data_IF_548309228791
#
_entry.id   IF_548309228791
#
_cell.length_a   1.000
_cell.length_b   1.000
_cell.length_c   1.000
_cell.angle_alpha   90.00
_cell.angle_beta   90.00
_cell.angle_gamma   90.00
#
_symmetry.space_group_name_H-M   'P 1'
#
loop_
_entity.id
_entity.type
_entity.pdbx_description
1 polymer ?
#
# COMPACT_ATOMS: atom_id res chain seq x y z
N UNK A 1 -0.01 12.33 14.72
CA UNK A 1 1.02 11.94 14.23
C UNK A 1 2.18 13.27 13.62
N UNK A 2 2.99 12.84 14.29
CA UNK A 2 4.51 13.82 14.38
C UNK A 2 5.44 13.43 13.76
N UNK A 3 5.88 12.13 14.57
CA UNK A 3 7.21 11.29 13.54
C UNK A 3 7.17 10.22 13.81
N UNK A 4 7.08 10.25 11.93
CA UNK A 4 6.57 8.97 11.10
C UNK A 4 7.95 8.11 10.53
N UNK A 5 8.10 6.99 10.78
CA UNK A 5 8.71 6.00 10.07
C UNK A 5 7.97 5.53 8.15
N UNK A 6 8.16 5.92 7.61
CA UNK A 6 7.32 4.96 6.10
C UNK A 6 8.37 4.00 5.64
N UNK A 7 8.44 2.56 6.25
CA UNK A 7 8.79 1.80 5.52
C UNK A 7 8.33 1.45 4.24
N UNK A 8 9.17 1.07 3.18
CA UNK A 8 9.30 0.86 1.69
C UNK A 8 9.21 2.29 1.03
N UNK A 9 9.53 3.03 1.65
CA UNK A 9 9.76 4.63 0.94
C UNK A 9 10.10 4.76 -0.11
N UNK A 10 10.75 3.71 -1.04
CA UNK A 10 10.86 4.14 -2.57
C UNK A 10 10.22 3.31 -3.42
N UNK A 11 8.74 2.61 -2.77
CA UNK A 11 7.83 2.16 -3.96
C UNK A 11 6.97 3.11 -4.12
N UNK A 12 5.97 2.38 -4.86
CA UNK A 12 5.13 3.11 -5.88
C UNK A 12 4.06 4.20 -4.99
N UNK A 13 3.38 3.36 -3.85
CA UNK A 13 2.81 4.26 -2.58
C UNK A 13 3.77 5.08 -1.58
N UNK A 14 4.86 4.57 -0.97
CA UNK A 14 6.05 4.58 -0.65
C UNK A 14 6.49 6.08 -0.95
N UNK A 15 6.64 6.30 -2.00
CA UNK A 15 7.47 6.99 -2.74
C UNK A 15 6.54 8.76 -2.44
N UNK A 16 5.42 8.69 -2.85
CA UNK A 16 3.97 9.67 -2.84
C UNK A 16 3.90 9.93 -1.09
N UNK A 17 3.88 8.94 -0.92
CA UNK A 17 3.09 9.19 0.47
C UNK A 17 4.10 9.73 1.19
N UNK A 18 5.25 9.76 1.18
CA UNK A 18 6.53 10.43 2.10
C UNK A 18 6.71 11.62 1.92
N UNK A 19 6.55 11.77 0.42
CA UNK A 19 6.50 13.34 0.07
C UNK A 19 5.35 14.25 0.87
N UNK A 20 4.08 13.66 0.62
CA UNK A 20 2.61 13.71 0.94
C UNK A 20 2.84 14.22 2.39
N UNK A 21 3.33 13.70 3.22
CA UNK A 21 3.57 13.59 4.78
C UNK A 21 4.43 14.76 4.95
N UNK A 22 5.46 15.00 4.37
CA UNK A 22 6.39 16.13 4.24
C UNK A 22 5.79 17.48 4.05
N UNK A 23 5.04 17.25 3.25
CA UNK A 23 4.15 18.36 2.92
C UNK A 23 3.24 18.83 3.92
N UNK A 24 2.31 17.98 4.66
CA UNK A 24 1.24 18.02 5.85
C UNK A 24 2.15 17.98 7.55
N UNK A 25 3.25 17.21 7.06
CA UNK A 25 4.05 17.97 8.63
C UNK A 25 5.00 18.59 8.30
N UNK A 26 5.71 19.76 8.12
CA UNK A 26 6.40 20.20 7.98
C UNK A 26 7.30 20.66 8.99
N UNK A 27 6.81 20.15 10.48
CA UNK A 27 7.53 20.40 11.70
C UNK A 27 7.72 19.05 12.08
N UNK A 28 7.46 18.05 11.42
CA UNK A 28 7.83 16.53 11.74
C UNK A 28 8.78 15.68 11.32
N UNK A 29 9.63 14.91 12.11
CA UNK A 29 9.93 13.38 11.41
C UNK A 29 9.37 12.88 10.59
N UNK A 30 9.69 13.26 9.21
CA UNK A 30 9.10 11.98 8.37
C UNK A 30 9.68 11.04 7.98
N UNK A 31 10.95 10.03 8.39
CA UNK A 31 11.47 9.12 7.47
C UNK A 31 11.51 8.27 6.66
N UNK A 32 12.09 8.33 5.25
CA UNK A 32 11.83 7.04 4.58
C UNK A 32 12.71 6.22 4.66
N UNK A 33 12.30 4.91 5.27
CA UNK A 33 12.93 3.60 5.57
C UNK A 33 13.04 3.15 3.93
N UNK A 34 14.27 2.78 3.39
CA UNK A 34 14.60 1.56 2.90
C UNK A 34 15.57 0.73 2.83
N UNK A 35 15.88 0.00 2.04
CA UNK A 35 16.48 -1.39 2.17
C UNK A 35 17.60 -1.39 1.36
N UNK A 36 18.99 -1.50 1.75
CA UNK A 36 19.83 -1.64 1.40
C UNK A 36 20.28 -1.77 -0.30
N UNK A 37 20.77 -1.44 -1.14
CA UNK A 37 20.59 -1.09 -2.54
C UNK A 37 19.67 -0.36 -3.27
N UNK A 38 18.59 0.08 -2.14
CA UNK A 38 17.30 0.55 -2.95
C UNK A 38 17.09 1.94 -2.19
N UNK A 39 18.49 2.82 -2.24
CA UNK A 39 18.04 3.97 -1.38
C UNK A 39 17.57 4.69 -2.67
N UNK A 40 16.42 5.90 -1.57
CA UNK A 40 15.86 6.69 -2.08
C UNK A 40 16.47 7.60 -3.10
N UNK A 41 15.96 8.28 -3.88
CA UNK A 41 16.61 9.25 -5.15
C UNK A 41 15.72 10.62 -5.01
N UNK A 42 16.85 11.59 -5.94
CA UNK A 42 15.66 12.69 -5.87
C UNK A 42 15.13 13.75 -4.59
N UNK A 43 14.00 14.18 -4.88
CA UNK A 43 13.26 14.91 -4.35
C UNK A 43 12.74 14.03 -2.43
N UNK A 44 12.86 12.63 -2.46
CA UNK A 44 12.32 11.63 -1.13
C UNK A 44 13.83 11.86 -0.60
N UNK A 45 15.47 11.95 -1.19
CA UNK A 45 16.63 12.16 -0.24
C UNK A 45 16.56 13.20 -0.12
N UNK A 46 16.25 14.31 -0.99
CA UNK A 46 16.56 16.31 -0.80
C UNK A 46 15.90 16.19 0.40
N UNK A 47 14.67 15.98 0.65
CA UNK A 47 13.90 16.93 1.22
C UNK A 47 13.49 16.30 2.47
N UNK A 48 14.71 15.24 3.57
CA UNK A 48 14.39 14.64 4.56
C UNK A 48 14.96 13.53 5.03
N UNK A 49 15.02 12.90 6.70
CA UNK A 49 15.62 11.97 7.07
C UNK A 49 15.28 11.01 6.24
N UNK A 50 16.05 9.65 6.09
CA UNK A 50 16.03 8.64 5.45
C UNK A 50 17.00 8.00 6.56
N UNK A 51 16.41 6.25 6.61
CA UNK A 51 17.37 5.11 7.45
C UNK A 51 16.88 3.82 6.54
N UNK A 52 17.87 3.24 6.65
CA UNK A 52 18.24 1.84 6.49
C UNK A 52 17.25 1.27 7.05
N UNK A 53 15.88 0.29 6.72
CA UNK A 53 15.32 -0.18 8.01
C UNK A 53 14.78 -1.67 6.76
N UNK A 54 15.28 -2.91 6.75
CA UNK A 54 14.94 -4.03 6.39
C UNK A 54 13.47 -4.46 7.39
N UNK A 55 12.34 -4.31 6.70
CA UNK A 55 11.28 -5.01 7.83
C UNK A 55 11.48 -6.25 8.08
N UNK A 56 12.51 -7.17 7.25
CA UNK A 56 12.69 -8.76 8.37
C UNK A 56 13.58 -8.68 9.30
N UNK A 57 13.88 -7.57 9.67
CA UNK A 57 15.36 -7.02 10.78
C UNK A 57 14.46 -6.45 12.00
N UNK A 58 14.21 -6.66 12.86
CA UNK A 58 13.25 -6.01 13.98
C UNK A 58 14.07 -5.13 14.74
N UNK A 59 15.22 -5.20 14.76
CA UNK A 59 16.30 -4.38 15.72
C UNK A 59 16.63 -3.19 14.48
N UNK A 60 16.47 -3.28 13.47
CA UNK A 60 16.71 -1.75 12.60
C UNK A 60 15.67 -1.59 12.52
N UNK A 61 14.23 -2.16 12.84
CA UNK A 61 13.13 -1.23 12.64
C UNK A 61 13.17 -0.24 14.19
N UNK A 62 13.12 -0.73 15.45
CA UNK A 62 13.65 -0.46 16.46
C UNK A 62 14.61 0.93 16.95
N UNK A 63 16.07 0.51 16.05
CA UNK A 63 16.71 1.91 16.11
C UNK A 63 16.55 3.66 15.41
N UNK A 64 15.76 2.94 14.33
CA UNK A 64 14.87 3.65 13.31
C UNK A 64 13.97 4.45 14.35
N UNK A 65 13.25 3.52 15.11
CA UNK A 65 11.90 4.04 15.86
C UNK A 65 12.50 5.23 17.26
N UNK A 66 13.64 4.80 17.63
CA UNK A 66 14.42 5.02 19.04
C UNK A 66 14.84 6.80 18.18
N UNK A 67 15.83 6.23 17.19
CA UNK A 67 16.62 7.13 16.91
C UNK A 67 15.77 9.00 16.41
N UNK A 68 14.24 8.41 15.78
CA UNK A 68 13.67 9.47 15.23
C UNK A 68 12.73 10.08 16.16
N UNK A 69 12.35 8.73 17.19
CA UNK A 69 11.58 9.45 18.04
C UNK A 69 10.07 9.23 17.35
N UNK A 70 10.28 7.99 16.40
CA UNK A 70 8.90 7.45 16.07
C UNK A 70 7.38 6.93 16.40
N UNK A 71 6.41 7.90 16.14
CA UNK A 71 4.70 7.77 16.65
C UNK A 71 4.08 7.12 16.10
N UNK A 72 4.40 6.86 14.91
CA UNK A 72 3.54 6.21 13.69
C UNK A 72 4.50 5.19 12.62
N UNK A 73 4.12 4.23 12.52
CA UNK A 73 4.72 3.40 11.43
C UNK A 73 3.62 3.28 10.19
N UNK A 74 4.38 3.52 9.40
CA UNK A 74 3.32 3.12 7.78
C UNK A 74 4.52 2.34 7.04
N UNK A 75 3.95 0.86 7.55
CA UNK A 75 4.61 -0.18 7.10
C UNK A 75 3.67 -0.46 5.39
N UNK A 76 4.52 0.09 4.07
CA UNK A 76 4.38 -0.48 3.02
C UNK A 76 5.10 -1.51 2.24
N UNK A 77 5.87 -2.04 3.16
CA UNK A 77 6.92 -3.05 2.93
C UNK A 77 5.84 -4.46 2.20
N UNK A 78 5.96 -4.86 0.93
CA UNK A 78 5.60 -6.27 -0.06
C UNK A 78 5.60 -6.45 -0.41
N UNK A 79 5.83 -7.76 -1.54
CA UNK A 79 6.17 -8.81 -2.77
C UNK A 79 4.66 -8.32 -3.04
N UNK A 80 4.50 -7.53 -4.19
CA UNK A 80 2.93 -7.32 -5.21
C UNK A 80 2.86 -8.62 -5.75
N UNK A 81 1.47 -9.04 -6.48
CA UNK A 81 0.90 -10.26 -6.63
C UNK A 81 1.71 -10.69 -7.60
N UNK A 82 2.09 -10.44 -8.79
CA UNK A 82 2.82 -11.63 -9.41
C UNK A 82 4.37 -11.78 -9.17
N UNK A 83 4.89 -10.95 -8.39
CA UNK A 83 6.29 -11.36 -7.70
C UNK A 83 6.34 -12.27 -6.58
N UNK A 84 5.07 -12.23 -5.76
CA UNK A 84 4.93 -13.14 -4.64
C UNK A 84 4.65 -14.31 -5.04
N UNK A 85 3.82 -14.42 -6.18
CA UNK A 85 3.45 -15.73 -7.10
C UNK A 85 4.89 -16.66 -7.31
N UNK A 86 5.65 -15.52 -7.99
CA UNK A 86 7.15 -16.35 -7.94
C UNK A 86 8.02 -16.39 -6.86
N UNK A 87 7.65 -15.79 -5.77
CA UNK A 87 8.77 -16.35 -5.01
C UNK A 87 7.73 -16.05 -3.42
N UNK A 88 6.79 -17.24 -3.12
CA UNK A 88 6.31 -17.22 -2.29
C UNK A 88 6.40 -17.56 -0.72
N UNK A 89 7.80 -17.52 -0.73
CA UNK A 89 7.93 -17.96 0.81
C UNK A 89 8.77 -16.38 1.41
N UNK A 90 9.84 -15.71 -0.01
CA UNK A 90 10.02 -14.22 0.11
C UNK A 90 8.48 -13.23 0.88
N UNK A 91 8.15 -13.91 0.18
CA UNK A 91 6.10 -13.19 0.04
C UNK A 91 5.64 -13.23 1.64
N UNK A 92 5.94 -14.31 2.17
CA UNK A 92 5.42 -14.70 3.55
C UNK A 92 6.47 -13.87 4.58
N UNK A 93 7.75 -14.34 3.99
CA UNK A 93 8.74 -13.75 5.01
C UNK A 93 8.76 -12.22 5.41
N UNK A 94 8.39 -11.87 3.94
CA UNK A 94 8.21 -10.09 4.54
C UNK A 94 6.57 -9.00 4.62
N UNK A 95 5.72 -10.05 4.07
CA UNK A 95 4.37 -9.68 4.18
C UNK A 95 3.78 -9.68 5.64
N UNK A 96 4.19 -11.37 6.16
CA UNK A 96 3.30 -11.67 7.14
C UNK A 96 4.76 -11.38 8.46
N UNK A 97 5.82 -11.76 8.20
CA UNK A 97 6.87 -12.31 9.40
C UNK A 97 7.40 -10.75 9.34
N UNK A 98 7.98 -9.59 8.40
CA UNK A 98 7.99 -8.13 8.52
C UNK A 98 7.06 -7.24 9.31
N UNK A 99 5.37 -7.46 9.32
CA UNK A 99 4.62 -7.19 9.66
C UNK A 99 4.52 -7.89 11.16
N UNK A 100 4.88 -8.71 11.57
CA UNK A 100 4.65 -9.15 13.16
C UNK A 100 5.92 -8.40 13.22
N UNK A 101 7.23 -8.28 13.37
CA UNK A 101 8.23 -7.47 13.60
C UNK A 101 7.84 -5.90 13.92
N UNK A 102 7.28 -5.76 12.98
CA UNK A 102 6.69 -3.94 13.25
C UNK A 102 5.81 -4.11 14.53
N UNK A 103 4.67 -4.76 14.59
CA UNK A 103 4.02 -5.46 15.64
C UNK A 103 4.35 -5.34 16.69
N UNK A 104 5.11 -6.31 16.88
CA UNK A 104 6.36 -6.36 18.29
C UNK A 104 6.87 -5.11 18.78
N UNK A 105 7.48 -4.21 17.54
CA UNK A 105 7.94 -2.94 17.88
C UNK A 105 7.49 -2.14 18.27
N UNK A 106 6.24 -1.59 17.66
CA UNK A 106 5.51 -0.82 17.87
C UNK A 106 4.75 -0.97 19.27
N UNK A 107 4.31 -2.33 19.40
CA UNK A 107 3.84 -2.69 20.90
C UNK A 107 5.22 -2.37 22.16
N UNK A 108 6.37 -2.27 22.11
CA UNK A 108 7.20 -2.16 22.88
C UNK A 108 7.45 -0.79 23.27
N UNK A 109 7.21 0.38 21.92
CA UNK A 109 7.51 1.29 21.51
C UNK A 109 6.80 2.40 21.84
N UNK A 110 5.66 1.87 22.05
CA UNK A 110 4.19 2.70 21.70
C UNK A 110 3.71 3.29 20.66
N UNK A 111 4.14 2.96 19.56
CA UNK A 111 4.09 3.66 18.03
C UNK A 111 2.32 2.91 17.52
N UNK A 112 1.59 3.79 17.05
CA UNK A 112 0.64 3.49 16.41
C UNK A 112 1.49 2.89 14.53
N UNK A 113 0.22 1.97 14.21
CA UNK A 113 1.11 1.23 12.80
C UNK A 113 -0.23 1.23 11.49
N UNK A 114 0.11 2.13 10.58
CA UNK A 114 -0.51 1.49 9.30
C UNK A 114 -0.07 0.66 8.81
N UNK A 115 -0.84 -0.18 8.12
CA UNK A 115 -0.32 -1.68 6.87
C UNK A 115 -1.32 -1.63 5.87
N UNK A 116 -1.18 -1.16 4.61
CA UNK A 116 -2.17 -1.04 3.44
C UNK A 116 -2.66 -3.11 3.27
N UNK A 117 -3.86 -3.04 3.69
CA UNK A 117 -4.91 -4.14 2.79
C UNK A 117 -5.11 -4.16 1.37
N UNK A 118 -5.76 -4.95 0.88
CA UNK A 118 -5.61 -4.69 -0.48
C UNK A 118 -7.40 -5.71 -1.06
N UNK A 119 -8.04 -5.36 -2.22
CA UNK A 119 -8.67 -6.37 -2.92
C UNK A 119 -8.58 -7.60 -3.24
N UNK A 120 -7.16 -7.87 -2.96
CA UNK A 120 -6.64 -8.94 -3.21
C UNK A 120 -6.77 -9.95 -1.89
N UNK A 121 -7.36 -9.21 -0.92
CA UNK A 121 -7.84 -10.20 0.16
C UNK A 121 -9.03 -10.60 -0.10
N UNK A 122 -9.99 -10.64 -1.17
CA UNK A 122 -11.32 -11.36 -1.33
C UNK A 122 -10.55 -12.73 -2.59
N UNK A 123 -11.95 -13.41 -2.17
CA UNK A 123 -11.50 -14.73 -2.94
C UNK A 123 -13.04 -15.13 -3.97
N UNK A 124 -13.21 -16.20 -4.46
CA UNK A 124 -13.99 -16.43 -5.57
C UNK A 124 -15.38 -16.69 -4.47
N UNK A 125 -15.35 -16.37 -2.97
CA UNK A 125 -16.78 -16.96 -2.65
C UNK A 125 -17.39 -15.34 -2.06
N UNK A 126 -16.58 -14.35 -2.41
CA UNK A 126 -16.52 -12.93 -2.03
C UNK A 126 -17.33 -12.62 -3.05
N UNK A 127 -19.19 -11.51 -2.31
CA UNK A 127 -19.62 -10.74 -3.72
C UNK A 127 -19.03 -10.37 -4.14
N UNK A 128 -19.21 -9.75 -5.53
CA UNK A 128 -18.42 -8.85 -6.23
C UNK A 128 -19.27 -7.57 -6.51
N UNK A 129 -20.13 -7.64 -6.29
CA UNK A 129 -20.89 -6.07 -6.40
C UNK A 129 -21.16 -5.83 -4.97
N UNK A 130 -21.22 -4.53 -4.61
CA UNK A 130 -21.61 -4.10 -3.50
C UNK A 130 -20.74 -4.72 -2.36
N UNK A 131 -19.18 -5.10 -2.41
CA UNK A 131 -18.67 -5.82 -1.42
C UNK A 131 -18.74 -5.67 0.14
N UNK A 132 -19.88 -6.48 0.99
CA UNK A 132 -19.94 -5.79 2.32
C UNK A 132 -17.91 -6.00 3.18
N UNK A 133 -18.43 -4.84 3.89
CA UNK A 133 -17.15 -4.61 4.72
C UNK A 133 -16.56 -6.11 5.61
N UNK A 134 -17.30 -6.64 6.14
CA UNK A 134 -17.60 -8.27 6.59
C UNK A 134 -17.88 -8.72 6.02
N UNK A 135 -17.18 -9.33 5.53
CA UNK A 135 -17.67 -10.64 4.64
C UNK A 135 -16.03 -11.96 4.26
N UNK A 136 -16.57 -12.89 3.24
CA UNK A 136 -15.72 -14.02 3.21
C UNK A 136 -14.67 -13.98 2.28
N UNK A 137 -13.68 -14.04 3.29
CA UNK A 137 -11.88 -13.76 2.52
C UNK A 137 -11.44 -15.00 2.06
N UNK A 138 -11.31 -15.29 1.14
CA UNK A 138 -10.87 -16.98 0.64
C UNK A 138 -9.81 -16.81 -0.14
N UNK A 139 -8.74 -15.94 -0.69
CA UNK A 139 -8.07 -15.48 -1.78
C UNK A 139 -7.19 -16.80 -2.22
N UNK A 140 -7.15 -16.87 -3.86
CA UNK A 140 -5.89 -18.34 -3.90
C UNK A 140 -4.90 -17.74 -4.07
N UNK A 141 -4.19 -16.61 -4.03
CA UNK A 141 -2.63 -15.95 -3.98
C UNK A 141 -2.33 -15.98 -2.79
N UNK A 142 -0.99 -16.02 -3.39
CA UNK A 142 -0.10 -16.06 -1.90
C UNK A 142 -0.10 -14.76 -1.17
N UNK A 143 0.08 -13.68 -2.35
CA UNK A 143 -0.55 -12.18 -1.76
C UNK A 143 -1.87 -11.94 -0.90
N UNK A 144 -2.60 -12.60 -1.63
CA UNK A 144 -4.00 -12.22 -0.88
C UNK A 144 -3.98 -12.99 0.76
N UNK A 145 -3.30 -14.39 0.68
CA UNK A 145 -3.20 -14.92 1.89
C UNK A 145 -2.30 -13.91 2.99
N UNK A 146 -1.34 -13.29 2.15
CA UNK A 146 -0.79 -12.02 3.30
C UNK A 146 -1.12 -11.08 3.75
N UNK A 147 -2.54 -10.95 3.03
CA UNK A 147 -3.21 -9.53 3.32
C UNK A 147 -3.88 -10.20 4.90
N UNK A 148 -5.19 -10.95 4.33
CA UNK A 148 -5.74 -11.43 5.07
C UNK A 148 -5.21 -11.75 6.46
N UNK A 149 -4.17 -12.74 6.33
CA UNK A 149 -3.25 -12.40 8.15
C UNK A 149 -2.95 -11.38 8.59
N UNK A 150 -2.53 -10.71 7.77
CA UNK A 150 -1.57 -8.90 7.83
C UNK A 150 -3.30 -8.46 8.94
N UNK A 151 -4.37 -8.53 8.26
CA UNK A 151 -5.64 -7.97 8.47
C UNK A 151 -5.72 -8.56 10.05
N UNK A 152 -5.71 -9.84 10.00
CA UNK A 152 -6.17 -10.63 11.52
C UNK A 152 -5.11 -10.65 12.34
N UNK A 153 -3.71 -10.23 11.93
CA UNK A 153 -2.54 -9.85 13.46
C UNK A 153 -3.02 -8.20 13.58
N UNK A 154 -3.08 -7.54 12.70
CA UNK A 154 -3.59 -6.11 13.03
C UNK A 154 -4.43 -6.62 14.45
N UNK A 155 -5.60 -7.08 14.05
CA UNK A 155 -6.89 -6.94 15.10
C UNK A 155 -6.51 -7.77 16.17
N UNK A 156 -5.61 -8.90 16.45
CA UNK A 156 -5.22 -8.86 17.30
C UNK A 156 -4.27 -8.47 17.90
N UNK A 157 -3.56 -7.73 18.00
CA UNK A 157 -2.52 -6.54 18.63
C UNK A 157 -3.44 -5.34 18.79
N UNK A 158 -4.35 -4.68 18.33
CA UNK A 158 -5.15 -4.01 18.71
C UNK A 158 -6.01 -4.56 20.07
N UNK A 159 -6.66 -5.77 19.83
CA UNK A 159 -7.70 -5.94 21.13
C UNK A 159 -6.66 -6.40 22.20
N UNK A 160 -5.85 -7.18 22.00
CA UNK A 160 -4.78 -8.16 22.95
C UNK A 160 -3.69 -7.09 23.72
N UNK A 161 -3.19 -6.15 22.81
CA UNK A 161 -1.88 -5.61 23.46
C UNK A 161 -2.46 -3.76 22.89
N UNK A 162 -3.75 -3.45 22.72
CA UNK A 162 -3.97 -2.11 22.61
C UNK A 162 -2.87 -1.50 21.38
N UNK A 163 -1.95 -1.76 20.70
CA UNK A 163 -1.65 -1.23 19.31
C UNK A 163 -2.27 -0.64 18.91
N UNK A 164 -2.57 0.79 18.50
CA UNK A 164 -3.08 1.16 17.32
C UNK A 164 -2.82 1.33 16.24
N UNK A 165 -3.63 0.13 15.44
CA UNK A 165 -3.87 -0.49 14.42
C UNK A 165 -4.45 0.00 13.34
N UNK A 166 -4.38 0.14 12.37
CA UNK A 166 -4.96 1.15 11.09
C UNK A 166 -4.91 0.73 9.70
N UNK A 167 -5.73 0.10 8.72
CA UNK A 167 -5.65 -0.19 7.06
C UNK A 167 -6.52 0.27 6.61
N UNK A 168 -6.56 0.40 4.81
CA UNK A 168 -7.70 0.18 4.14
C UNK A 168 -7.29 -0.74 3.31
N UNK A 169 -8.47 -1.55 2.94
CA UNK A 169 -7.94 -2.32 1.18
C UNK A 169 -7.84 -1.20 0.44
N UNK A 170 -6.66 -1.13 -0.72
CA UNK A 170 -6.57 -0.46 -1.45
C UNK A 170 -6.88 -1.30 -2.86
N UNK A 171 -7.98 -0.69 -3.48
CA UNK A 171 -8.26 -1.08 -5.18
C UNK A 171 -6.85 -1.07 -6.11
N UNK A 172 -6.91 -1.23 -7.24
CA UNK A 172 -6.02 -1.26 -8.08
C UNK A 172 -5.19 0.65 -8.26
N UNK A 173 -4.03 0.98 -7.85
CA UNK A 173 -3.75 2.40 -7.71
C UNK A 173 -3.21 2.60 -9.03
N UNK A 174 -3.75 3.79 -9.56
CA UNK A 174 -3.07 4.61 -10.54
C UNK A 174 -2.53 6.32 -10.13
N UNK A 175 -1.18 5.82 -10.52
CA UNK A 175 0.09 6.87 -10.41
C UNK A 175 0.64 7.65 -11.76
N UNK A 176 1.41 8.06 -12.14
CA UNK A 176 2.27 9.39 -12.52
C UNK A 176 3.84 9.28 -12.19
N UNK A 177 3.47 9.22 -11.17
CA UNK A 177 5.18 9.87 -9.86
C UNK A 177 6.17 8.58 -10.22
N UNK A 178 5.73 7.44 -9.78
CA UNK A 178 6.15 6.32 -9.78
C UNK A 178 6.03 5.02 -11.05
N UNK A 179 6.88 4.46 -11.30
CA UNK A 179 6.45 3.16 -12.22
C UNK A 179 5.78 2.03 -11.03
N UNK A 180 4.55 1.18 -11.42
CA UNK A 180 3.75 0.04 -10.94
C UNK A 180 4.87 -0.94 -10.78
N UNK A 181 4.16 -1.60 -9.94
CA UNK A 181 5.48 -2.79 -9.35
C UNK A 181 5.53 -4.35 -9.65
N UNK A 182 4.75 -4.22 -10.41
CA UNK A 182 4.33 -5.82 -10.57
C UNK A 182 2.81 -6.38 -10.17
N UNK A 183 1.69 -5.40 -10.27
CA UNK A 183 0.44 -5.77 -9.88
C UNK A 183 -0.63 -6.10 -10.61
N UNK A 184 -1.08 -7.08 -10.75
CA UNK A 184 -2.53 -7.21 -12.01
C UNK A 184 -3.19 -5.94 -12.36
N UNK A 185 -3.13 -5.24 -11.05
CA UNK A 185 -3.71 -3.52 -11.73
C UNK A 185 -2.66 -2.75 -12.54
N UNK A 186 -1.55 -3.58 -13.23
CA UNK A 186 -0.46 -1.97 -13.37
C UNK A 186 -0.88 -1.77 -15.17
N UNK A 187 -1.50 -3.05 -15.49
CA UNK A 187 -1.85 -2.35 -16.97
C UNK A 187 -2.71 -0.91 -16.85
N UNK A 188 -3.08 -0.62 -15.99
CA UNK A 188 -4.31 0.94 -16.14
C UNK A 188 -3.26 1.98 -15.72
N UNK A 189 -1.76 1.88 -15.46
CA UNK A 189 -1.02 2.78 -15.32
C UNK A 189 0.12 2.53 -17.04
N UNK A 190 0.44 0.97 -17.27
CA UNK A 190 1.11 0.68 -18.73
C UNK A 190 0.67 1.80 -19.43
N UNK A 191 -0.97 1.21 -19.61
CA UNK A 191 -1.77 1.89 -20.82
C UNK A 191 -1.40 3.30 -21.41
N UNK A 192 -1.11 4.33 -20.02
CA UNK A 192 -0.89 5.54 -20.54
C UNK A 192 0.60 5.89 -20.86
N UNK A 193 1.43 5.27 -20.44
CA UNK A 193 2.75 5.27 -21.05
C UNK A 193 2.57 4.96 -22.22
N UNK A 194 2.10 3.59 -22.78
CA UNK A 194 1.85 2.74 -24.12
C UNK A 194 1.41 4.25 -25.21
N UNK A 195 0.35 4.69 -24.75
CA UNK A 195 -0.30 5.97 -25.24
C UNK A 195 0.71 6.88 -25.17
N UNK A 196 0.98 7.58 -24.38
CA UNK A 196 1.90 8.55 -24.66
C UNK A 196 3.19 8.96 -25.61
N UNK A 197 3.98 7.50 -25.77
CA UNK A 197 4.86 7.21 -26.79
C UNK A 197 4.47 6.65 -27.92
N UNK A 198 2.75 6.30 -28.31
CA UNK A 198 2.51 6.22 -29.75
C UNK A 198 2.96 4.61 -29.70
N UNK A 199 2.95 3.95 -29.01
CA UNK A 199 3.37 2.32 -28.94
C UNK A 199 1.44 1.98 -29.05
N UNK A 200 1.44 0.47 -29.39
CA UNK A 200 0.56 -0.27 -29.18
C UNK A 200 0.24 -0.82 -27.93
N UNK A 201 -0.87 -0.95 -27.38
CA UNK A 201 -0.46 -1.55 -26.06
C UNK A 201 -1.50 -2.73 -25.88
N UNK A 202 -0.67 -3.86 -25.34
CA UNK A 202 -0.88 -4.97 -25.69
C UNK A 202 -1.67 -5.12 -24.31
N UNK A 203 -2.97 -5.32 -23.54
CA UNK A 203 -3.62 -5.54 -22.48
C UNK A 203 -3.55 -7.10 -21.96
N UNK A 204 -3.27 -7.30 -20.86
CA UNK A 204 -3.17 -8.79 -19.95
C UNK A 204 -4.53 -9.21 -19.83
N UNK A 205 -5.58 -8.07 -19.89
CA UNK A 205 -6.40 -8.66 -18.91
C UNK A 205 -7.69 -8.84 -20.26
N UNK A 206 -8.85 -9.46 -20.56
CA UNK A 206 -9.52 -9.45 -21.42
C UNK A 206 -11.04 -8.38 -21.40
N UNK A 207 -11.08 -8.02 -22.11
CA UNK A 207 -12.94 -6.74 -22.44
C UNK A 207 -13.75 -7.41 -21.34
N UNK A 208 -14.65 -6.59 -20.65
CA UNK A 208 -15.54 -6.91 -20.05
C UNK A 208 -14.78 -7.49 -18.23
N UNK A 209 -13.32 -7.55 -18.18
CA UNK A 209 -12.77 -7.50 -16.37
C UNK A 209 -12.86 -6.14 -15.89
N UNK A 210 -13.51 -6.27 -15.19
CA UNK A 210 -14.23 -5.23 -14.41
C UNK A 210 -13.07 -5.05 -13.21
N UNK A 211 -12.49 -3.59 -12.53
CA UNK A 211 -11.76 -4.06 -11.51
C UNK A 211 -11.92 -2.43 -11.07
N UNK A 212 -12.02 -2.79 -9.73
CA UNK A 212 -11.85 -1.45 -8.68
C UNK A 212 -10.50 -0.98 -9.18
N UNK A 213 -10.43 0.74 -8.98
CA UNK A 213 -9.81 1.47 -9.62
C UNK A 213 -9.42 2.64 -8.39
N UNK A 214 -8.21 3.56 -8.12
CA UNK A 214 -7.85 4.55 -6.91
C UNK A 214 -7.52 5.33 -8.13
N UNK A 215 -7.20 6.50 -7.47
CA UNK A 215 -6.16 8.18 -8.38
C UNK A 215 -5.55 7.82 -7.09
N UNK A 216 -3.63 8.32 -7.11
CA UNK A 216 -3.25 7.46 -6.12
C UNK A 216 -3.03 9.11 -4.87
N UNK A 217 -3.49 10.50 -5.71
CA UNK A 217 -3.98 11.03 -4.27
C UNK A 217 -4.69 10.95 -3.27
N UNK A 218 -6.14 10.17 -3.61
CA UNK A 218 -7.20 9.85 -3.01
C UNK A 218 -6.87 8.74 -1.99
N UNK A 219 -6.08 7.64 -2.86
CA UNK A 219 -5.22 6.57 -1.75
C UNK A 219 -4.52 7.63 -0.54
N UNK A 220 -3.33 7.96 -0.71
CA UNK A 220 -2.76 9.09 0.12
C UNK A 220 -3.64 9.63 1.21
N UNK A 221 -4.82 10.18 0.71
CA UNK A 221 -5.61 10.48 1.56
C UNK A 221 -6.28 10.18 2.51
N UNK A 222 -6.66 8.80 2.12
CA UNK A 222 -7.21 7.93 2.97
C UNK A 222 -6.46 6.77 3.55
N UNK A 223 -4.96 6.74 3.60
CA UNK A 223 -3.97 6.36 4.10
C UNK A 223 -3.60 7.95 5.37
N UNK A 224 -4.07 8.77 5.45
CA UNK A 224 -3.67 9.42 5.99
C UNK A 224 -4.73 9.97 7.48
N UNK A 225 -6.27 10.35 6.64
CA UNK A 225 -7.03 10.18 7.31
C UNK A 225 -7.63 9.46 8.01
N UNK A 226 -7.67 8.35 7.64
CA UNK A 226 -8.25 7.18 8.55
C UNK A 226 -6.68 6.91 10.08
N UNK A 227 -5.45 7.63 9.99
CA UNK A 227 -4.48 7.48 11.06
C UNK A 227 -4.82 8.62 11.72
N UNK A 228 -5.25 9.80 11.43
CA UNK A 228 -5.37 11.04 11.51
C UNK A 228 -7.04 11.10 12.66
N UNK A 229 -8.06 9.93 12.33
CA UNK A 229 -9.01 10.16 12.60
C UNK A 229 -8.73 9.57 13.85
N UNK A 230 -10.21 10.28 14.86
CA UNK A 230 -10.39 9.94 16.36
C UNK A 230 -10.05 8.57 16.18
N UNK A 231 -9.80 7.71 17.43
CA UNK A 231 -10.24 5.97 17.46
C UNK A 231 -11.73 5.71 17.96
N UNK A 232 -12.55 6.46 18.59
CA UNK A 232 -13.09 6.22 19.57
C UNK A 232 -14.49 6.17 18.37
N UNK A 233 -13.97 6.86 17.40
CA UNK A 233 -15.17 6.86 16.33
C UNK A 233 -15.35 5.76 14.87
N UNK A 234 -13.90 4.98 14.95
CA UNK A 234 -13.84 4.05 14.33
C UNK A 234 -14.44 2.31 14.74
N UNK A 235 -15.92 2.21 13.95
CA UNK A 235 -16.27 0.81 14.30
C UNK A 235 -15.43 -0.01 14.25
N UNK A 236 -14.42 -0.31 12.79
CA UNK A 236 -13.65 -1.22 12.88
C UNK A 236 -11.94 -0.34 12.94
N UNK A 237 -10.78 -1.11 12.98
CA UNK A 237 -9.29 -0.51 13.32
C UNK A 237 -8.97 -0.85 11.59
N UNK A 238 -9.01 -1.66 11.16
CA UNK A 238 -8.43 -2.25 10.23
C UNK A 238 -9.34 -2.34 8.47
N UNK A 239 -8.98 -2.26 7.91
CA UNK A 239 -9.26 -3.24 6.34
C UNK A 239 -10.82 -2.15 5.99
N UNK A 240 -10.82 -1.19 5.79
CA UNK A 240 -11.92 -0.47 5.49
C UNK A 240 -11.35 -0.51 3.64
N UNK A 241 -13.16 -0.95 3.17
CA UNK A 241 -12.92 -1.11 2.29
C UNK A 241 -13.03 0.60 1.19
N UNK A 242 -12.40 0.58 0.26
CA UNK A 242 -12.02 2.07 -0.22
C UNK A 242 -11.73 1.89 -2.08
N UNK A 243 -13.03 2.81 -2.58
CA UNK A 243 -12.97 2.53 -3.75
C UNK A 243 -13.37 3.95 -4.22
N UNK A 244 -12.98 4.23 -5.48
CA UNK A 244 -13.10 5.49 -6.39
C UNK A 244 -13.82 5.57 -7.66
N UNK A 245 -13.69 4.12 -8.39
CA UNK A 245 -14.04 3.86 -10.12
C UNK A 245 -14.03 2.31 -10.28
N UNK A 246 -14.72 2.19 -10.97
CA UNK A 246 -14.31 0.41 -11.72
C UNK A 246 -14.75 0.66 -13.24
N UNK A 247 -13.54 -0.25 -13.61
CA UNK A 247 -14.04 -0.04 -15.18
C UNK A 247 -13.14 -1.02 -15.85
N UNK A 248 -13.36 -1.59 -16.88
CA UNK A 248 -12.69 -2.58 -17.87
C UNK A 248 -11.75 -2.04 -19.11
N UNK A 249 -10.79 -2.48 -19.53
CA UNK A 249 -9.55 -2.26 -20.34
C UNK A 249 -10.06 -1.34 -21.86
N UNK A 250 -11.57 -1.36 -22.31
CA UNK A 250 -12.02 -0.97 -23.05
C UNK A 250 -12.63 -0.04 -22.95
N UNK A 251 -12.93 0.73 -21.45
CA UNK A 251 -13.64 2.01 -21.13
C UNK A 251 -12.33 2.93 -21.16
N UNK A 252 -10.70 2.31 -20.39
CA UNK A 252 -10.06 2.97 -20.31
C UNK A 252 -9.18 3.34 -21.60
N UNK A 253 -9.10 2.13 -22.67
CA UNK A 253 -8.92 2.40 -23.67
C UNK A 253 -9.19 3.68 -24.67
N UNK A 254 -11.12 3.46 -24.60
CA UNK A 254 -12.02 4.61 -25.17
C UNK A 254 -11.51 5.95 -24.31
N UNK A 255 -11.46 6.13 -23.10
CA UNK A 255 -11.67 7.31 -22.73
C UNK A 255 -9.61 8.12 -23.11
N UNK A 256 -8.59 6.87 -23.21
CA UNK A 256 -7.78 7.68 -23.79
C UNK A 256 -7.78 8.19 -25.43
N UNK A 257 -8.89 7.08 -26.16
CA UNK A 257 -8.68 7.80 -27.66
C UNK A 257 -9.33 9.18 -27.39
N UNK A 258 -10.20 9.82 -26.37
CA UNK A 258 -10.42 11.23 -26.86
C UNK A 258 -9.34 11.69 -26.88
N UNK A 259 -8.03 11.90 -26.39
CA UNK A 259 -7.13 12.55 -26.55
C UNK A 259 -6.21 12.21 -27.34
N UNK A 260 -5.53 10.91 -27.51
CA UNK A 260 -5.13 10.26 -28.72
C UNK A 260 -5.64 9.52 -29.20
N UNK A 261 -6.58 10.11 -30.30
CA UNK A 261 -7.19 9.19 -31.23
C UNK A 261 -6.47 7.75 -32.18
N UNK A 262 -5.22 8.14 -32.43
CA UNK A 262 -4.66 6.95 -32.81
C UNK A 262 -4.42 5.79 -32.34
N UNK A 263 -4.62 5.90 -30.96
CA UNK A 263 -4.27 4.35 -30.16
C UNK A 263 -4.47 3.06 -30.48
N UNK A 264 -3.87 2.24 -29.90
CA UNK A 264 -4.10 0.96 -30.07
C UNK A 264 -3.76 -0.22 -29.20
#
# INVERSE_FOLDING_TARGET
MKNVLVIGATGQIGTELTMRLRQEYPNGNIVAGYIKGAEPKGIVAESGPMAEVDITNAQQIADAVEKYHVDTIYNLAALLSATAEAKPQLAWKIGVGGLYNTLEVAREKGCAVFTPSSIGSFGKGTPRDHTPQDTIQRPDTIYGITKVTGEMLSDYYTRRFGVDTRSVRFPGLISYVAPPGGGTTDYAVDIYYSAVRGETFKCPLKPGTFMDMMYMPDALRAAIEIMEANPDRLVHRNSFNVTSMSFDPEIISNKIREYVPDFK
#
